data_IF_006037800706
#
_entry.id   IF_006037800706
#
_cell.length_a   1.000
_cell.length_b   1.000
_cell.length_c   1.000
_cell.angle_alpha   90.00
_cell.angle_beta   90.00
_cell.angle_gamma   90.00
#
_symmetry.space_group_name_H-M   'P 1'
#
loop_
_entity.id
_entity.type
_entity.pdbx_description
1 polymer ?
#
# COMPACT_ATOMS: atom_id res chain seq x y z
N UNK A 1 -5.33 5.00 7.83
CA UNK A 1 -4.15 5.00 6.79
C UNK A 1 -3.77 6.43 7.22
N UNK A 2 -2.28 6.34 6.55
CA UNK A 2 -1.87 7.68 7.49
C UNK A 2 -1.49 8.33 5.86
N UNK A 3 -2.05 10.06 5.95
CA UNK A 3 -1.66 10.73 4.95
C UNK A 3 -0.80 12.24 5.21
N UNK A 4 0.16 11.97 4.46
CA UNK A 4 0.92 13.10 4.46
C UNK A 4 0.64 14.18 3.57
N UNK A 5 0.29 15.67 3.80
CA UNK A 5 0.03 16.65 3.65
C UNK A 5 0.76 17.79 3.11
N UNK A 6 1.12 18.50 2.58
CA UNK A 6 2.05 19.51 2.02
C UNK A 6 1.83 20.72 3.08
N UNK A 7 2.48 21.18 3.60
CA UNK A 7 3.07 22.12 4.95
C UNK A 7 2.57 23.24 4.01
N UNK A 8 1.13 23.85 4.80
CA UNK A 8 0.39 24.86 4.20
C UNK A 8 -1.12 24.72 3.69
N UNK A 9 -1.01 23.34 3.17
CA UNK A 9 -2.16 23.50 2.03
C UNK A 9 -2.68 21.87 2.30
N UNK A 10 -3.98 21.87 2.38
CA UNK A 10 -4.75 20.34 2.69
C UNK A 10 -4.08 19.40 1.28
N UNK A 11 -3.99 19.64 0.82
CA UNK A 11 -3.51 18.75 -0.46
C UNK A 11 -2.35 17.41 0.19
N UNK A 12 -3.12 16.13 -0.17
CA UNK A 12 -2.43 14.97 0.04
C UNK A 12 -1.15 14.72 -1.00
N UNK A 13 -0.44 14.75 -0.41
CA UNK A 13 0.95 14.44 -1.28
C UNK A 13 1.45 12.76 -1.40
N UNK A 14 1.22 12.01 -0.37
CA UNK A 14 1.12 10.69 -0.11
C UNK A 14 0.41 9.90 0.79
N UNK A 15 -0.03 8.81 0.68
CA UNK A 15 -0.69 7.67 1.72
C UNK A 15 -0.18 6.51 2.47
N UNK A 16 -0.12 6.40 3.25
CA UNK A 16 0.29 5.25 3.63
C UNK A 16 -0.77 4.23 4.11
N UNK A 17 -0.84 2.70 3.68
CA UNK A 17 -1.88 2.11 4.49
C UNK A 17 -1.00 1.47 5.96
N UNK A 18 -1.88 1.58 6.41
CA UNK A 18 -1.51 1.52 8.45
C UNK A 18 -2.27 0.05 8.35
N UNK A 19 -1.40 -1.07 8.42
CA UNK A 19 -1.66 -2.48 8.49
C UNK A 19 -2.02 -2.75 9.86
N UNK A 20 -2.93 -3.33 10.68
CA UNK A 20 -2.85 -3.51 11.75
C UNK A 20 -2.09 -4.80 11.55
N UNK A 21 -1.12 -5.15 12.42
CA UNK A 21 -0.11 -6.00 12.97
C UNK A 21 1.69 -5.94 12.79
N UNK A 22 1.90 -5.25 11.93
CA UNK A 22 3.28 -4.55 11.68
C UNK A 22 3.64 -3.86 12.85
N UNK A 23 4.16 -4.06 14.16
CA UNK A 23 4.48 -3.77 15.54
C UNK A 23 5.32 -2.23 15.39
N UNK A 24 4.55 -1.56 15.89
CA UNK A 24 4.34 0.07 16.05
C UNK A 24 5.95 0.89 15.52
N UNK A 25 6.61 0.21 16.56
CA UNK A 25 8.25 0.98 15.83
C UNK A 25 8.64 0.93 14.48
N UNK A 26 8.46 -0.12 13.97
CA UNK A 26 8.95 0.13 12.65
C UNK A 26 8.09 1.33 11.57
N UNK A 27 6.54 1.56 12.03
CA UNK A 27 6.01 1.98 10.84
C UNK A 27 6.51 3.75 11.05
N UNK A 28 6.68 3.81 12.65
CA UNK A 28 7.33 5.13 12.62
C UNK A 28 8.50 5.49 12.24
N UNK A 29 9.42 4.44 12.50
CA UNK A 29 10.78 4.83 12.01
C UNK A 29 10.67 4.89 10.39
N UNK A 30 9.51 4.35 9.67
CA UNK A 30 9.63 4.71 8.65
C UNK A 30 8.86 6.02 8.02
N UNK A 31 8.26 6.46 8.24
CA UNK A 31 7.51 7.78 8.40
C UNK A 31 8.75 8.89 8.70
N UNK A 32 9.50 8.53 9.76
CA UNK A 32 10.51 9.73 10.48
C UNK A 32 11.70 9.47 9.53
N UNK A 33 11.62 8.54 8.03
CA UNK A 33 12.62 8.46 7.30
C UNK A 33 11.98 9.62 5.81
N UNK A 34 11.16 9.14 5.74
CA UNK A 34 10.40 9.78 5.00
C UNK A 34 10.32 11.46 5.21
N UNK A 35 9.65 11.59 6.16
CA UNK A 35 9.78 12.86 6.35
C UNK A 35 11.22 14.28 6.22
N UNK A 36 12.30 12.78 6.57
CA UNK A 36 13.60 13.50 6.73
C UNK A 36 14.16 13.62 5.53
N UNK A 37 14.10 12.57 4.61
CA UNK A 37 14.93 11.96 3.34
C UNK A 37 14.54 12.01 2.27
N UNK A 38 12.98 12.24 1.98
CA UNK A 38 12.05 12.23 1.22
C UNK A 38 11.50 10.48 0.82
N UNK A 39 10.85 10.36 -0.27
CA UNK A 39 10.41 9.16 -1.39
C UNK A 39 11.22 8.41 -1.62
N UNK A 40 12.83 9.16 -1.83
CA UNK A 40 13.83 8.01 -2.18
C UNK A 40 14.36 7.15 -1.23
N UNK A 41 14.29 7.81 -0.31
CA UNK A 41 15.21 7.09 1.21
C UNK A 41 14.82 5.87 1.51
N UNK A 42 12.93 5.77 0.86
CA UNK A 42 12.09 4.47 1.56
C UNK A 42 12.90 3.50 0.76
N UNK A 43 12.98 1.86 1.33
CA UNK A 43 13.15 0.50 0.57
C UNK A 43 12.07 0.77 -0.88
N UNK A 44 12.03 0.37 -1.90
CA UNK A 44 11.11 0.34 -3.48
C UNK A 44 9.70 -0.37 -2.50
N UNK A 45 9.08 0.16 -2.71
CA UNK A 45 8.10 -0.94 -3.31
C UNK A 45 7.42 -2.03 -2.84
N UNK A 46 7.53 -3.14 -2.34
CA UNK A 46 7.33 -4.30 -3.01
C UNK A 46 6.06 -4.79 -4.16
N UNK A 47 6.37 -5.33 -5.02
CA UNK A 47 5.73 -5.31 -6.09
C UNK A 47 4.14 -5.49 -5.39
N UNK A 48 3.18 -5.40 -6.17
CA UNK A 48 1.56 -4.97 -6.09
C UNK A 48 1.27 -6.60 -5.48
N UNK A 49 0.75 -6.95 -4.18
CA UNK A 49 -0.02 -7.99 -3.70
C UNK A 49 -0.61 -8.48 -4.52
N UNK A 50 -0.75 -9.50 -4.97
CA UNK A 50 -1.84 -10.30 -5.69
C UNK A 50 -2.94 -10.54 -5.08
N UNK A 51 -4.40 -9.94 -5.83
CA UNK A 51 -5.56 -10.23 -5.50
C UNK A 51 -5.95 -11.71 -4.94
N UNK A 52 -5.48 -12.52 -6.01
CA UNK A 52 -5.86 -13.81 -5.81
C UNK A 52 -4.79 -14.71 -5.29
N UNK A 53 -3.71 -14.08 -4.10
CA UNK A 53 -2.35 -14.52 -3.50
C UNK A 53 -3.76 -14.81 -1.95
N UNK A 54 -4.15 -15.88 -1.81
CA UNK A 54 -5.18 -16.07 -0.46
C UNK A 54 -4.12 -17.22 0.62
N UNK A 55 -4.80 -17.38 1.24
CA UNK A 55 -3.69 -18.30 2.24
C UNK A 55 -4.30 -19.29 2.24
N UNK A 56 -3.54 -20.35 2.52
CA UNK A 56 -3.92 -21.87 2.06
C UNK A 56 -5.07 -22.58 2.76
N UNK A 57 -5.30 -22.24 4.18
CA UNK A 57 -5.94 -22.46 5.07
C UNK A 57 -7.45 -21.32 4.71
N UNK A 58 -7.61 -20.57 3.82
CA UNK A 58 -9.01 -19.84 3.46
C UNK A 58 -9.80 -20.61 2.64
N UNK A 59 -10.49 -21.16 2.61
CA UNK A 59 -10.86 -22.36 1.89
C UNK A 59 -11.95 -21.80 0.91
N UNK A 60 -13.00 -21.00 1.43
CA UNK A 60 -13.82 -19.94 0.78
C UNK A 60 -13.08 -19.21 -0.27
N UNK A 61 -12.53 -18.54 0.17
CA UNK A 61 -11.41 -17.75 -1.32
C UNK A 61 -10.51 -18.71 -2.03
N UNK A 62 -10.12 -19.74 -2.07
CA UNK A 62 -9.96 -20.61 -2.68
C UNK A 62 -11.08 -21.36 -4.23
N UNK A 63 -12.05 -21.68 -3.67
CA UNK A 63 -12.88 -22.35 -4.37
C UNK A 63 -13.92 -20.85 -5.01
N UNK A 64 -13.80 -19.78 -4.64
CA UNK A 64 -14.47 -18.48 -5.08
C UNK A 64 -13.75 -18.20 -6.36
N UNK A 65 -14.64 -17.65 -7.21
CA UNK A 65 -14.34 -17.37 -8.74
C UNK A 65 -13.06 -16.38 -8.19
N UNK A 66 -11.71 -16.56 -9.22
CA UNK A 66 -10.82 -15.51 -9.19
C UNK A 66 -11.35 -14.21 -9.56
N UNK A 67 -10.73 -13.36 -9.13
CA UNK A 67 -11.09 -11.85 -9.45
C UNK A 67 -10.64 -11.35 -10.20
N UNK A 68 -11.20 -10.96 -11.25
CA UNK A 68 -10.78 -10.52 -12.57
C UNK A 68 -11.09 -9.04 -13.01
N UNK A 69 -10.09 -8.17 -12.39
CA UNK A 69 -10.57 -6.76 -13.03
C UNK A 69 -10.84 -6.15 -14.73
N UNK A 70 -11.41 -5.66 -15.00
CA UNK A 70 -11.34 -5.07 -16.50
C UNK A 70 -9.85 -4.47 -16.35
N UNK A 71 -9.50 -4.79 -17.61
CA UNK A 71 -7.75 -4.18 -18.35
C UNK A 71 -7.55 -2.82 -17.89
N UNK A 72 -8.83 -1.96 -18.01
CA UNK A 72 -8.53 -0.64 -17.53
C UNK A 72 -8.51 0.14 -16.14
N UNK A 73 -8.85 -1.05 -14.87
CA UNK A 73 -9.45 -0.43 -13.88
C UNK A 73 -8.06 -1.42 -13.53
N UNK A 74 -7.13 -2.46 -13.83
CA UNK A 74 -6.35 -3.15 -13.40
C UNK A 74 -4.98 -2.28 -13.97
N UNK A 75 -4.88 -1.72 -14.79
CA UNK A 75 -3.92 -0.56 -15.17
C UNK A 75 -4.25 0.85 -14.22
N UNK A 76 -5.02 1.40 -14.11
CA UNK A 76 -5.15 2.27 -13.54
C UNK A 76 -4.63 2.20 -11.84
N UNK A 77 -4.78 1.10 -10.92
CA UNK A 77 -4.40 0.14 -9.47
C UNK A 77 -2.69 -0.01 -9.48
N UNK A 78 -2.24 -0.92 -10.95
CA UNK A 78 -0.91 -0.56 -11.12
C UNK A 78 0.23 0.54 -11.40
N UNK A 79 -0.57 1.53 -11.98
CA UNK A 79 0.15 2.74 -12.57
C UNK A 79 -0.38 4.05 -11.93
N UNK A 80 -1.10 4.11 -11.32
CA UNK A 80 -1.19 5.14 -9.91
C UNK A 80 0.08 5.52 -8.86
N UNK A 81 0.37 6.59 -9.02
CA UNK A 81 2.23 6.86 -8.34
C UNK A 81 1.26 7.20 -6.53
#
# INVERSE_FOLDING_TARGET
MLSIVQPGTNEVIDRFPLRFGVQDASLWNYICTYMQHGPCALPPFTTPRDANEVAPYNLFHRLAEKVKWPPEIDRESTTAP
#
